data_IF_719956459566
#
_entry.id   IF_719956459566
#
_cell.length_a   1.000
_cell.length_b   1.000
_cell.length_c   1.000
_cell.angle_alpha   90.00
_cell.angle_beta   90.00
_cell.angle_gamma   90.00
#
_symmetry.space_group_name_H-M   'P 1'
#
loop_
_entity.id
_entity.type
_entity.pdbx_description
1 polymer ?
#
# COMPACT_ATOMS: atom_id res chain seq x y z
N UNK A 1 -8.05 -49.12 2.30
CA UNK A 1 -9.31 -48.71 1.22
C UNK A 1 -10.31 -47.53 2.53
N UNK A 2 -9.93 -46.44 2.75
CA UNK A 2 -11.05 -45.05 3.29
C UNK A 2 -12.27 -45.39 2.15
N UNK A 3 -13.26 -45.50 2.78
CA UNK A 3 -14.53 -45.69 2.10
C UNK A 3 -14.90 -43.86 2.19
N UNK A 4 -15.55 -43.76 0.80
CA UNK A 4 -16.12 -42.22 0.55
C UNK A 4 -17.00 -41.89 1.73
N UNK A 5 -17.03 -40.96 2.39
CA UNK A 5 -18.06 -40.84 3.22
C UNK A 5 -19.40 -40.29 2.70
N UNK A 6 -20.02 -40.13 2.75
CA UNK A 6 -22.07 -39.96 1.99
C UNK A 6 -21.58 -38.81 2.61
N UNK A 7 -22.01 -37.70 2.03
CA UNK A 7 -22.32 -35.88 2.83
C UNK A 7 -23.93 -35.99 3.08
N UNK A 8 -24.55 -35.16 4.38
CA UNK A 8 -26.07 -34.71 4.00
C UNK A 8 -26.44 -33.92 3.41
N UNK A 9 -25.16 -32.99 2.54
CA UNK A 9 -25.40 -31.39 2.01
C UNK A 9 -24.81 -31.40 0.91
N UNK A 10 -25.04 -31.50 -0.05
CA UNK A 10 -24.63 -30.91 -1.44
C UNK A 10 -23.58 -29.63 -1.31
N UNK A 11 -22.62 -29.87 -1.94
CA UNK A 11 -20.95 -28.84 -2.06
C UNK A 11 -20.30 -28.53 -1.37
N UNK A 12 -19.12 -27.70 -1.25
CA UNK A 12 -18.20 -27.77 -0.65
C UNK A 12 -18.37 -27.40 1.11
N UNK A 13 -17.77 -28.05 2.08
CA UNK A 13 -17.70 -28.21 3.22
C UNK A 13 -17.14 -26.53 3.43
N UNK A 14 -18.19 -26.42 4.82
CA UNK A 14 -17.51 -24.79 5.17
C UNK A 14 -15.99 -25.63 6.19
N UNK A 15 -15.16 -24.59 5.56
CA UNK A 15 -13.84 -24.76 6.59
C UNK A 15 -14.34 -25.34 8.45
N UNK A 16 -14.99 -24.58 8.74
CA UNK A 16 -15.11 -25.17 10.18
C UNK A 16 -15.46 -26.33 10.52
N UNK A 17 -16.02 -27.21 9.55
CA UNK A 17 -16.61 -28.40 9.90
C UNK A 17 -15.38 -29.12 9.92
N UNK A 18 -14.44 -29.02 9.00
CA UNK A 18 -13.32 -29.72 8.84
C UNK A 18 -12.29 -29.35 10.05
N UNK A 19 -11.85 -27.98 10.19
CA UNK A 19 -11.34 -27.33 11.49
C UNK A 19 -12.05 -26.63 12.52
N UNK A 20 -12.50 -27.57 13.69
CA UNK A 20 -13.34 -26.90 14.57
C UNK A 20 -12.81 -25.68 15.32
N UNK A 21 -11.20 -26.31 15.86
CA UNK A 21 -10.51 -25.31 16.73
C UNK A 21 -10.44 -23.75 16.00
N UNK A 22 -10.50 -23.69 14.49
CA UNK A 22 -10.38 -22.64 14.21
C UNK A 22 -10.95 -21.64 14.60
N UNK A 23 -12.16 -21.41 14.82
CA UNK A 23 -12.88 -20.15 15.82
C UNK A 23 -12.44 -20.08 17.00
N UNK A 24 -12.31 -20.93 17.88
CA UNK A 24 -11.21 -20.62 18.95
C UNK A 24 -9.96 -20.05 18.89
N UNK A 25 -9.11 -20.20 18.17
CA UNK A 25 -8.15 -19.34 17.40
C UNK A 25 -8.52 -17.77 17.26
N UNK A 26 -9.38 -17.77 16.15
CA UNK A 26 -9.75 -17.00 15.78
C UNK A 26 -10.81 -15.39 17.02
N UNK A 27 -11.17 -16.04 17.94
CA UNK A 27 -11.18 -15.36 18.78
C UNK A 27 -10.08 -15.00 19.79
N UNK A 28 -9.57 -16.08 20.08
CA UNK A 28 -7.95 -15.48 20.70
C UNK A 28 -7.23 -14.60 20.07
N UNK A 29 -7.55 -14.50 18.66
CA UNK A 29 -6.61 -13.65 17.86
C UNK A 29 -7.36 -12.13 18.25
N UNK A 30 -8.52 -12.35 18.09
CA UNK A 30 -9.24 -10.72 17.71
C UNK A 30 -9.84 -10.46 19.00
N UNK A 31 -9.40 -11.08 20.48
CA UNK A 31 -9.69 -10.37 21.96
C UNK A 31 -7.92 -9.92 22.34
N UNK A 32 -7.62 -8.49 21.46
CA UNK A 32 -7.11 -7.80 21.82
C UNK A 32 -7.10 -6.74 23.14
N UNK A 33 -6.62 -6.60 24.63
CA UNK A 33 -6.52 -5.75 26.10
C UNK A 33 -7.81 -6.19 26.86
N UNK A 34 -8.08 -7.34 26.46
CA UNK A 34 -9.13 -8.37 27.93
C UNK A 34 -8.04 -9.01 28.79
N UNK A 35 -8.00 -7.86 29.91
CA UNK A 35 -6.58 -8.25 30.71
C UNK A 35 -6.26 -9.59 31.30
N UNK A 36 -7.10 -10.61 30.86
CA UNK A 36 -6.80 -11.98 31.48
C UNK A 36 -6.46 -13.46 30.85
N UNK A 37 -5.32 -13.14 30.16
CA UNK A 37 -4.93 -14.05 29.38
C UNK A 37 -3.14 -14.22 29.73
N UNK A 38 -2.01 -14.45 30.46
CA UNK A 38 -0.79 -14.68 30.01
C UNK A 38 -0.73 -15.96 29.26
N UNK A 39 -0.71 -16.27 28.83
CA UNK A 39 -0.40 -17.18 27.50
C UNK A 39 0.88 -16.79 26.77
N UNK A 40 1.87 -17.25 26.74
CA UNK A 40 2.69 -17.20 25.69
C UNK A 40 2.52 -17.51 23.98
N UNK A 41 1.22 -18.64 23.78
CA UNK A 41 0.80 -18.68 22.53
C UNK A 41 0.56 -17.46 21.86
N UNK A 42 -0.19 -16.05 22.63
CA UNK A 42 -0.84 -14.73 22.55
C UNK A 42 0.59 -14.37 21.71
N UNK A 43 1.20 -14.18 22.44
CA UNK A 43 2.89 -13.47 22.01
C UNK A 43 3.40 -13.52 20.37
N UNK A 44 3.22 -15.01 20.55
CA UNK A 44 3.56 -15.42 18.29
C UNK A 44 2.50 -14.21 17.86
N UNK A 45 1.05 -14.68 17.91
CA UNK A 45 0.26 -14.13 17.20
C UNK A 45 0.24 -12.79 17.65
N UNK A 46 0.54 -12.37 18.58
CA UNK A 46 0.78 -10.98 19.15
C UNK A 46 2.14 -9.84 18.15
N UNK A 47 2.88 -10.72 18.11
CA UNK A 47 4.17 -10.19 17.06
C UNK A 47 3.35 -10.18 15.48
N UNK A 48 3.00 -11.02 15.48
CA UNK A 48 2.71 -10.92 13.72
C UNK A 48 1.91 -9.44 12.63
N UNK A 49 2.85 -8.46 12.22
CA UNK A 49 2.32 -7.06 11.52
C UNK A 49 1.70 -7.20 10.43
N UNK A 50 1.66 -8.54 9.42
CA UNK A 50 1.36 -8.76 8.44
C UNK A 50 0.51 -9.92 8.42
N UNK A 51 -0.79 -9.94 7.26
CA UNK A 51 -1.45 -10.93 6.71
C UNK A 51 -0.90 -12.37 6.05
N UNK A 52 0.05 -12.22 5.58
CA UNK A 52 1.03 -12.83 5.04
C UNK A 52 1.58 -13.63 6.43
N UNK A 53 2.24 -13.18 6.81
CA UNK A 53 3.31 -13.85 8.06
C UNK A 53 2.13 -14.36 9.14
N UNK A 54 0.87 -13.77 9.23
CA UNK A 54 -0.14 -14.63 9.71
C UNK A 54 -0.73 -15.97 9.21
N UNK A 55 -0.91 -15.75 8.37
CA UNK A 55 -1.09 -17.03 6.96
C UNK A 55 -0.21 -17.94 7.14
N UNK A 56 1.40 -17.95 7.29
CA UNK A 56 2.26 -18.47 7.01
C UNK A 56 2.65 -19.22 8.67
N UNK A 57 2.44 -18.82 9.92
CA UNK A 57 1.91 -19.21 11.45
C UNK A 57 0.69 -19.93 11.12
N UNK A 58 -0.63 -19.35 11.05
CA UNK A 58 -1.78 -20.47 10.45
C UNK A 58 -1.13 -21.93 9.74
N UNK A 59 -0.86 -22.03 8.93
CA UNK A 59 -0.18 -23.09 8.03
C UNK A 59 0.72 -23.87 8.86
N UNK A 60 1.42 -23.37 9.82
CA UNK A 60 2.29 -24.17 10.77
C UNK A 60 1.63 -25.34 11.51
N UNK A 61 0.38 -24.11 12.08
CA UNK A 61 -0.52 -24.49 13.65
C UNK A 61 -1.30 -25.86 12.85
N UNK A 62 -1.26 -25.66 11.38
CA UNK A 62 -2.18 -26.82 10.38
C UNK A 62 -3.25 -26.30 9.82
N UNK A 63 -3.74 -25.01 10.02
CA UNK A 63 -5.01 -24.35 9.24
C UNK A 63 -4.68 -24.27 8.05
N UNK A 64 -5.45 -24.59 6.93
CA UNK A 64 -5.74 -24.83 5.63
C UNK A 64 -6.69 -23.41 4.89
N UNK A 65 -5.91 -22.26 5.44
CA UNK A 65 -6.25 -21.48 4.63
C UNK A 65 -6.23 -19.97 4.58
N UNK A 66 -6.60 -20.12 3.45
CA UNK A 66 -5.93 -18.44 1.93
C UNK A 66 -6.04 -17.74 2.45
N UNK A 67 -4.85 -16.45 2.37
CA UNK A 67 -4.88 -15.49 2.71
C UNK A 67 -6.10 -14.44 2.82
N UNK A 68 -6.74 -14.31 1.25
CA UNK A 68 -7.76 -13.90 1.28
C UNK A 68 -8.80 -14.18 1.87
N UNK A 69 -9.15 -15.48 2.55
CA UNK A 69 -10.04 -16.08 3.40
C UNK A 69 -10.07 -15.56 5.13
N UNK A 70 -8.64 -15.22 5.20
CA UNK A 70 -8.34 -15.06 6.55
C UNK A 70 -8.94 -13.57 6.97
N UNK A 71 -9.22 -12.55 6.10
CA UNK A 71 -9.33 -11.18 6.21
C UNK A 71 -11.20 -11.09 6.61
N UNK A 72 -11.70 -11.94 6.21
CA UNK A 72 -13.66 -11.59 6.16
C UNK A 72 -13.38 -12.10 7.66
N UNK A 73 -12.56 -12.87 8.39
CA UNK A 73 -12.74 -13.80 9.42
C UNK A 73 -12.53 -13.14 10.34
N UNK A 74 -11.29 -11.79 10.54
CA UNK A 74 -10.78 -11.29 11.35
C UNK A 74 -11.46 -9.57 11.67
N UNK A 75 -12.50 -9.65 10.38
CA UNK A 75 -13.25 -8.14 10.34
C UNK A 75 -14.02 -8.14 11.58
N UNK A 76 -14.09 -7.04 12.19
CA UNK A 76 -15.34 -7.15 13.22
C UNK A 76 -16.77 -6.81 12.86
N UNK A 77 -17.57 -7.23 13.89
CA UNK A 77 -19.11 -7.93 13.18
C UNK A 77 -19.92 -6.71 12.62
N UNK A 78 -20.27 -6.50 11.35
CA UNK A 78 -20.22 -5.35 10.57
C UNK A 78 -19.64 -4.40 10.01
N UNK A 79 -18.55 -5.03 9.73
CA UNK A 79 -17.13 -3.73 9.04
C UNK A 79 -17.52 -3.84 7.90
N UNK A 80 -18.03 -2.28 7.44
CA UNK A 80 -18.64 -2.19 5.72
C UNK A 80 -17.43 -1.47 5.39
N UNK A 81 -17.28 -2.16 4.30
CA UNK A 81 -16.42 -1.08 3.18
C UNK A 81 -17.08 0.20 2.77
N UNK A 82 -18.41 0.11 2.76
CA UNK A 82 -18.73 1.78 2.16
C UNK A 82 -18.64 2.89 2.49
N UNK A 83 -17.89 2.91 4.20
CA UNK A 83 -17.12 4.02 4.78
C UNK A 83 -15.91 4.52 4.21
N UNK A 84 -15.25 3.30 3.66
CA UNK A 84 -13.91 3.46 3.64
C UNK A 84 -14.03 4.68 1.71
N UNK A 85 -14.89 4.13 0.99
CA UNK A 85 -15.43 4.71 0.01
C UNK A 85 -15.12 6.34 0.03
N UNK A 86 -16.03 6.66 1.32
CA UNK A 86 -16.69 8.46 1.35
C UNK A 86 -15.60 9.20 1.53
N UNK A 87 -14.01 8.67 2.18
CA UNK A 87 -12.86 9.31 2.59
C UNK A 87 -11.89 9.97 0.77
N UNK A 88 -12.27 9.03 -0.12
CA UNK A 88 -11.40 9.69 -1.58
C UNK A 88 -12.60 10.07 -2.33
N UNK A 89 -12.51 12.16 -1.63
CA UNK A 89 -13.06 12.59 -2.50
C UNK A 89 -12.04 13.40 -3.05
N UNK A 90 -11.85 13.16 -4.18
CA UNK A 90 -10.51 13.90 -5.06
C UNK A 90 -11.13 14.95 -5.29
N UNK A 91 -10.95 16.37 -4.13
CA UNK A 91 -11.65 17.98 -4.86
C UNK A 91 -10.41 18.24 -5.89
N UNK A 92 -10.77 18.87 -6.55
CA UNK A 92 -9.80 19.51 -7.98
C UNK A 92 -8.96 20.72 -6.92
N UNK A 93 -8.20 20.74 -6.67
CA UNK A 93 -7.67 21.85 -6.02
C UNK A 93 -6.92 22.67 -7.17
N UNK A 94 -7.37 23.94 -7.53
CA UNK A 94 -6.88 24.60 -8.53
C UNK A 94 -5.49 25.10 -8.09
N UNK A 95 -4.78 24.72 -8.33
CA UNK A 95 -2.77 24.97 -8.14
C UNK A 95 -2.62 26.05 -9.06
N UNK A 96 -2.34 27.43 -8.25
CA UNK A 96 -1.67 28.55 -8.81
C UNK A 96 -0.84 28.55 -9.75
N UNK A 97 -0.95 28.28 -10.75
CA UNK A 97 -0.01 28.57 -11.68
C UNK A 97 1.45 28.96 -11.29
N UNK A 98 2.15 28.25 -11.77
CA UNK A 98 3.56 28.61 -11.42
C UNK A 98 4.02 29.75 -12.06
N UNK A 99 4.18 30.85 -11.12
CA UNK A 99 4.75 32.10 -11.26
C UNK A 99 5.95 31.76 -11.72
N UNK A 100 6.48 31.59 -12.57
CA UNK A 100 8.34 32.04 -13.00
C UNK A 100 8.65 33.03 -12.71
N UNK A 101 7.81 34.08 -12.17
CA UNK A 101 8.71 35.81 -11.81
C UNK A 101 9.82 35.96 -11.01
N UNK A 102 9.71 34.89 -10.44
CA UNK A 102 11.18 34.72 -9.83
C UNK A 102 12.37 34.47 -10.49
N UNK A 103 12.65 34.27 -11.59
CA UNK A 103 13.43 33.76 -12.56
C UNK A 103 13.82 35.16 -12.96
N UNK A 104 13.03 36.58 -13.30
CA UNK A 104 13.36 37.65 -13.66
C UNK A 104 13.83 38.86 -12.86
N UNK A 105 13.83 38.13 -11.66
CA UNK A 105 14.52 38.92 -10.86
C UNK A 105 15.75 38.34 -10.17
N UNK A 106 16.76 37.52 -10.60
CA UNK A 106 18.01 37.47 -10.43
C UNK A 106 18.91 38.56 -10.41
N UNK A 107 19.91 38.99 -9.15
CA UNK A 107 20.68 39.85 -9.46
C UNK A 107 21.98 39.94 -10.36
N UNK A 108 22.12 38.79 -11.00
CA UNK A 108 23.25 38.46 -12.28
C UNK A 108 22.57 38.33 -13.60
N UNK A 109 21.40 38.91 -13.57
CA UNK A 109 20.23 38.26 -15.09
C UNK A 109 20.74 39.05 -15.86
N UNK A 110 21.26 40.57 -15.74
CA UNK A 110 21.86 41.47 -16.90
C UNK A 110 23.01 40.59 -17.23
N UNK A 111 24.12 40.88 -15.90
CA UNK A 111 25.49 40.40 -16.61
C UNK A 111 25.18 39.09 -16.89
N UNK A 112 24.56 38.12 -17.17
CA UNK A 112 24.52 36.59 -17.62
C UNK A 112 24.09 37.26 -18.80
N UNK A 113 23.09 38.04 -19.29
CA UNK A 113 22.66 38.63 -20.52
C UNK A 113 23.41 39.37 -21.62
N UNK A 114 24.29 40.15 -21.10
CA UNK A 114 25.78 40.81 -21.79
C UNK A 114 26.92 40.04 -22.01
N UNK A 115 26.99 38.76 -20.85
CA UNK A 115 28.12 38.02 -21.41
C UNK A 115 27.30 36.92 -22.90
N UNK A 116 26.64 36.99 -22.74
CA UNK A 116 25.60 35.72 -24.21
C UNK A 116 25.69 36.50 -25.26
N UNK A 117 24.88 37.74 -25.29
CA UNK A 117 25.34 38.66 -26.37
C UNK A 117 26.55 39.36 -26.94
N UNK A 118 27.58 39.38 -25.84
CA UNK A 118 29.10 39.23 -26.59
C UNK A 118 29.58 37.87 -26.97
N UNK A 119 29.44 37.00 -26.56
CA UNK A 119 29.60 35.10 -27.08
C UNK A 119 29.22 35.95 -28.25
N UNK A 120 27.38 35.77 -28.77
CA UNK A 120 27.53 35.42 -29.71
C UNK A 120 27.90 36.63 -30.88
N UNK A 121 28.10 37.77 -30.16
CA UNK A 121 28.92 39.15 -31.21
C UNK A 121 30.42 38.45 -31.46
N UNK A 122 30.98 37.78 -30.93
CA UNK A 122 32.01 37.02 -30.73
C UNK A 122 32.44 36.04 -31.93
N UNK A 123 31.50 34.81 -31.73
CA UNK A 123 31.12 34.30 -32.82
C UNK A 123 30.83 34.42 -34.10
N UNK A 124 30.01 35.99 -34.08
CA UNK A 124 29.44 36.33 -35.33
C UNK A 124 30.91 36.83 -36.14
N UNK A 125 31.78 37.55 -35.31
CA UNK A 125 33.16 38.28 -35.94
C UNK A 125 34.09 36.83 -36.42
N UNK A 126 33.60 35.89 -35.77
CA UNK A 126 34.57 34.62 -36.08
C UNK A 126 34.10 33.40 -36.91
N UNK A 127 32.80 33.90 -37.29
CA UNK A 127 32.37 33.39 -38.85
C UNK A 127 31.40 31.99 -37.83
N UNK A 128 31.33 31.78 -36.97
CA UNK A 128 30.53 30.17 -36.12
C UNK A 128 29.28 31.15 -35.95
N UNK A 129 28.49 30.96 -37.02
CA UNK A 129 26.98 30.85 -36.74
C UNK A 129 26.20 29.84 -35.76
N UNK A 130 26.00 30.39 -34.47
CA UNK A 130 25.56 29.71 -33.61
C UNK A 130 24.68 28.36 -33.57
N UNK A 131 23.85 28.80 -35.28
CA UNK A 131 22.27 28.04 -35.38
C UNK A 131 23.04 26.27 -35.45
N UNK A 132 24.04 26.05 -35.58
CA UNK A 132 24.69 24.53 -35.65
C UNK A 132 25.16 23.79 -34.44
N UNK A 133 25.24 24.62 -32.92
CA UNK A 133 25.57 24.51 -31.59
C UNK A 133 24.45 24.28 -31.03
N UNK A 134 23.53 24.17 -30.71
CA UNK A 134 22.05 23.89 -30.04
C UNK A 134 20.98 23.43 -30.93
N UNK A 135 21.76 21.52 -30.84
CA UNK A 135 20.30 20.72 -30.82
C UNK A 135 20.68 19.99 -29.55
#
# INVERSE_FOLDING_TARGET
MEGLKIREKCGRPRLEADQPELLKVIVHIAMHGSAAHENRQSDIYRSIKTLDDLTAQLKLDGFSVSRSGLYPRLLPKRSSNLEGKRHVVTKPVKLIRAENDSHLKHIDGQFCVANIKRLVELSSFLGLHLSSVFF
#
